data_IF_963862090486
#
_entry.id   IF_963862090486
#
_cell.length_a   1.000
_cell.length_b   1.000
_cell.length_c   1.000
_cell.angle_alpha   90.00
_cell.angle_beta   90.00
_cell.angle_gamma   90.00
#
_symmetry.space_group_name_H-M   'P 1'
#
loop_
_entity.id
_entity.type
_entity.pdbx_description
1 polymer ?
#
# COMPACT_ATOMS: atom_id res chain seq x y z
N UNK A 1 -6.15 16.67 10.35
CA UNK A 1 -5.46 15.38 11.19
C UNK A 1 -6.19 14.18 10.60
N UNK A 2 -7.28 14.23 12.19
CA UNK A 2 -7.95 13.01 12.37
C UNK A 2 -8.84 12.52 11.17
N UNK A 3 -9.25 13.28 9.78
CA UNK A 3 -9.97 13.00 8.61
C UNK A 3 -9.35 11.85 8.19
N UNK A 4 -7.50 11.58 8.09
CA UNK A 4 -6.58 11.08 7.30
C UNK A 4 -6.75 9.69 7.91
N UNK A 5 -6.14 10.16 8.95
CA UNK A 5 -6.10 9.18 9.86
C UNK A 5 -7.73 7.87 10.03
N UNK A 6 -8.51 8.53 10.34
CA UNK A 6 -9.89 7.80 9.90
C UNK A 6 -10.07 6.93 8.90
N UNK A 7 -9.68 7.68 7.66
CA UNK A 7 -9.55 6.89 6.25
C UNK A 7 -8.54 5.88 6.32
N UNK A 8 -7.26 6.31 7.13
CA UNK A 8 -6.03 5.18 7.06
C UNK A 8 -7.02 4.05 7.65
N UNK A 9 -7.77 3.90 8.79
CA UNK A 9 -8.30 3.03 9.80
C UNK A 9 -9.34 2.56 8.60
N UNK A 10 -10.15 3.19 8.14
CA UNK A 10 -11.22 2.59 7.20
C UNK A 10 -10.55 1.51 6.03
N UNK A 11 -9.07 1.97 5.60
CA UNK A 11 -8.63 1.24 4.26
C UNK A 11 -8.09 0.35 4.95
N UNK A 12 -7.23 0.72 5.91
CA UNK A 12 -6.55 -1.09 6.56
C UNK A 12 -7.66 -2.34 7.20
N UNK A 13 -9.12 -1.81 7.28
CA UNK A 13 -10.36 -2.62 7.79
C UNK A 13 -10.74 -3.18 6.31
N UNK A 14 -10.77 -2.68 5.24
CA UNK A 14 -11.02 -3.08 3.81
C UNK A 14 -9.89 -3.54 3.16
N UNK A 15 -8.71 -4.05 3.76
CA UNK A 15 -7.40 -4.02 3.40
C UNK A 15 -7.47 -6.04 2.96
N UNK A 16 -8.54 -6.39 3.77
CA UNK A 16 -8.70 -8.14 3.48
C UNK A 16 -9.52 -8.52 2.06
N UNK A 17 -10.09 -7.70 1.40
CA UNK A 17 -10.93 -7.49 0.15
C UNK A 17 -10.37 -6.65 -0.82
N UNK A 18 -9.55 -7.31 -1.59
CA UNK A 18 -9.06 -6.68 -2.97
C UNK A 18 -10.34 -5.89 -3.77
N UNK A 19 -11.25 -6.46 -3.82
CA UNK A 19 -12.47 -5.57 -4.14
C UNK A 19 -12.54 -4.30 -4.01
N UNK A 20 -13.10 -4.28 -2.94
CA UNK A 20 -13.51 -2.52 -2.05
C UNK A 20 -12.43 -1.68 -2.26
N UNK A 21 -10.62 -2.13 -2.03
CA UNK A 21 -9.59 -1.74 -1.71
C UNK A 21 -9.59 -0.84 -3.17
N UNK A 22 -9.68 -1.49 -4.40
CA UNK A 22 -9.63 -0.47 -5.71
C UNK A 22 -10.22 0.41 -5.75
N UNK A 23 -11.41 0.68 -5.54
CA UNK A 23 -12.87 1.39 -6.18
C UNK A 23 -12.41 2.32 -4.64
N UNK A 24 -12.20 2.33 -3.81
CA UNK A 24 -11.92 3.16 -2.46
C UNK A 24 -10.62 4.21 -3.46
N UNK A 25 -9.77 3.66 -3.26
CA UNK A 25 -8.17 4.50 -3.88
C UNK A 25 -8.95 5.20 -4.85
N UNK A 26 -9.62 4.67 -5.96
CA UNK A 26 -9.89 5.37 -7.09
C UNK A 26 -11.31 6.76 -6.80
N UNK A 27 -11.90 6.25 -6.05
CA UNK A 27 -12.39 7.34 -5.17
C UNK A 27 -12.05 8.45 -4.94
N UNK A 28 -10.48 8.28 -4.02
CA UNK A 28 -9.92 9.33 -3.76
C UNK A 28 -8.82 9.83 -5.02
N UNK A 29 -8.88 9.47 -6.39
CA UNK A 29 -8.33 9.86 -7.30
C UNK A 29 -6.87 9.52 -7.49
N UNK A 30 -6.86 8.56 -7.17
CA UNK A 30 -5.62 7.70 -6.91
C UNK A 30 -5.39 6.48 -8.27
N UNK A 31 -4.74 6.39 -9.14
CA UNK A 31 -4.95 5.18 -10.01
C UNK A 31 -4.00 4.08 -8.92
N UNK A 32 -4.86 2.91 -8.83
CA UNK A 32 -4.57 1.64 -8.07
C UNK A 32 -3.86 0.92 -9.02
N UNK A 33 -2.32 0.79 -8.89
CA UNK A 33 -1.41 -0.11 -9.12
C UNK A 33 -1.70 -1.89 -8.47
N UNK A 34 -2.47 -2.63 -8.00
CA UNK A 34 -2.75 -3.42 -7.13
C UNK A 34 -3.15 -4.68 -8.15
N UNK A 35 -2.24 -5.35 -8.32
CA UNK A 35 -2.00 -6.54 -9.28
C UNK A 35 -3.50 -7.32 -9.12
N UNK A 36 -4.00 -7.86 -10.06
CA UNK A 36 -5.40 -8.54 -10.06
C UNK A 36 -5.07 -9.82 -10.20
N UNK A 37 -6.11 -11.05 -9.79
CA UNK A 37 -5.88 -11.91 -9.47
C UNK A 37 -6.01 -12.80 -11.20
N UNK A 38 -5.25 -13.77 -11.61
CA UNK A 38 -5.24 -14.02 -12.80
C UNK A 38 -6.50 -14.57 -13.77
N UNK A 39 -7.61 -15.42 -12.81
CA UNK A 39 -8.79 -15.81 -13.54
C UNK A 39 -9.96 -14.88 -13.27
N UNK A 40 -9.66 -13.56 -12.55
CA UNK A 40 -10.49 -11.75 -12.28
C UNK A 40 -11.60 -12.16 -12.91
N UNK A 41 -12.79 -11.92 -13.17
CA UNK A 41 -13.72 -11.73 -13.94
C UNK A 41 -13.83 -10.09 -14.10
N UNK A 42 -14.32 -9.73 -15.43
CA UNK A 42 -13.81 -8.19 -15.78
C UNK A 42 -15.96 -8.24 -15.49
N UNK A 43 -16.57 -8.43 -14.79
CA UNK A 43 -18.14 -8.89 -14.36
C UNK A 43 -17.98 -7.46 -13.27
N UNK A 44 -18.52 -6.35 -13.36
CA UNK A 44 -18.71 -4.83 -12.76
C UNK A 44 -19.73 -5.60 -11.51
N UNK A 45 -19.81 -6.12 -10.34
CA UNK A 45 -20.63 -6.45 -8.90
C UNK A 45 -20.59 -5.02 -7.89
N UNK A 46 -21.04 -4.19 -9.01
CA UNK A 46 -20.49 -2.26 -8.43
C UNK A 46 -18.97 -2.39 -8.01
N UNK A 47 -18.51 -2.38 -9.14
CA UNK A 47 -16.86 -1.91 -8.86
C UNK A 47 -16.30 -2.03 -10.02
N UNK A 48 -16.86 -0.56 -10.22
CA UNK A 48 -16.04 -0.17 -11.89
C UNK A 48 -14.80 0.16 -12.11
N UNK A 49 -13.72 0.69 -10.78
CA UNK A 49 -12.45 0.65 -10.87
C UNK A 49 -12.02 -0.40 -11.08
N UNK A 50 -11.85 -1.26 -10.22
CA UNK A 50 -11.42 -2.95 -10.21
C UNK A 50 -11.70 -3.54 -11.75
N UNK A 51 -12.93 -3.05 -12.38
CA UNK A 51 -13.50 -3.69 -13.62
C UNK A 51 -12.26 -2.95 -14.56
N UNK A 52 -12.19 -1.79 -15.08
CA UNK A 52 -11.21 -1.06 -15.10
C UNK A 52 -9.61 -1.42 -15.48
N UNK A 53 -9.09 -2.01 -13.80
CA UNK A 53 -7.91 -2.79 -13.59
C UNK A 53 -7.63 -3.87 -14.12
N UNK A 54 -8.60 -4.96 -14.32
CA UNK A 54 -9.11 -6.10 -14.51
C UNK A 54 -9.04 -6.11 -16.19
N UNK A 55 -9.41 -5.10 -17.08
CA UNK A 55 -8.79 -4.93 -18.16
C UNK A 55 -7.29 -4.07 -18.54
N UNK A 56 -7.39 -3.57 -17.64
CA UNK A 56 -5.93 -3.01 -18.09
C UNK A 56 -4.56 -3.88 -17.79
N UNK A 57 -4.49 -4.86 -17.00
CA UNK A 57 -4.32 -6.16 -16.56
C UNK A 57 -3.81 -7.52 -17.39
N UNK A 58 -4.87 -7.08 -18.15
CA UNK A 58 -5.05 -8.51 -19.83
C UNK A 58 -3.62 -8.01 -20.66
N UNK A 59 -3.24 -7.22 -20.52
CA UNK A 59 -1.80 -6.77 -21.62
C UNK A 59 -0.76 -7.36 -20.76
N UNK A 60 -0.28 -8.05 -21.82
CA UNK A 60 0.84 -9.17 -21.32
C UNK A 60 1.89 -8.12 -20.82
N UNK A 61 2.30 -6.59 -21.27
CA UNK A 61 3.11 -5.96 -21.39
C UNK A 61 2.56 -4.93 -19.66
N UNK A 62 1.58 -4.89 -19.43
CA UNK A 62 1.60 -4.08 -18.46
C UNK A 62 2.42 -4.07 -17.46
N UNK A 63 2.67 -5.06 -16.97
CA UNK A 63 3.83 -4.84 -15.76
C UNK A 63 5.09 -3.96 -15.50
N UNK A 64 5.57 -3.91 -17.70
CA UNK A 64 6.31 -3.33 -18.04
C UNK A 64 6.12 -2.13 -18.02
N UNK A 65 4.89 -1.18 -18.72
CA UNK A 65 4.32 -0.35 -18.80
C UNK A 65 3.80 0.70 -17.67
N UNK A 66 3.65 -0.03 -16.51
CA UNK A 66 3.42 0.09 -15.15
C UNK A 66 4.27 0.47 -14.65
N UNK A 67 4.55 1.29 -13.48
CA UNK A 67 5.35 1.30 -12.22
C UNK A 67 5.35 0.37 -11.34
N UNK A 68 4.22 0.02 -11.63
CA UNK A 68 3.80 -1.53 -10.73
C UNK A 68 5.48 -2.21 -10.56
N UNK A 69 6.11 -2.06 -10.89
CA UNK A 69 7.64 -3.12 -10.73
C UNK A 69 8.19 -2.28 -9.78
N UNK A 70 8.39 -1.06 -9.68
CA UNK A 70 9.19 -0.23 -8.41
C UNK A 70 8.34 -0.66 -7.14
N UNK A 71 7.59 -1.43 -6.67
CA UNK A 71 6.87 -1.99 -5.60
C UNK A 71 8.04 -2.64 -5.04
N UNK A 72 9.26 -3.61 -5.81
CA UNK A 72 10.40 -3.72 -4.52
C UNK A 72 11.03 -3.14 -4.00
N UNK A 73 11.10 -1.44 -4.38
CA UNK A 73 12.09 -0.77 -3.80
C UNK A 73 11.27 -0.45 -2.63
N UNK A 74 9.73 -0.01 -2.43
CA UNK A 74 9.52 -0.27 -1.06
C UNK A 74 9.18 -1.21 -0.29
N UNK A 75 9.01 -2.52 -0.84
CA UNK A 75 9.23 -3.30 -0.04
C UNK A 75 11.06 -3.57 0.49
N UNK A 76 12.09 -3.61 0.02
CA UNK A 76 13.89 -3.03 0.47
C UNK A 76 14.15 -2.41 1.31
N UNK A 77 12.86 -0.88 1.18
CA UNK A 77 13.15 -0.15 2.28
C UNK A 77 12.58 -0.60 3.43
N UNK A 78 10.93 -1.14 3.40
CA UNK A 78 11.11 -1.89 4.62
C UNK A 78 11.58 -2.54 5.22
N UNK A 79 12.10 -3.97 4.22
CA UNK A 79 13.05 -4.86 4.93
C UNK A 79 14.20 -4.34 5.46
N UNK A 80 14.98 -3.43 4.84
CA UNK A 80 16.36 -2.58 5.77
C UNK A 80 15.77 -1.83 6.74
N UNK A 81 14.61 -1.01 7.01
CA UNK A 81 14.47 -0.34 8.26
C UNK A 81 14.25 -1.74 9.51
N UNK A 82 13.80 -3.04 9.24
CA UNK A 82 13.01 -3.83 9.92
C UNK A 82 14.64 -4.95 10.56
N UNK A 83 15.64 -5.14 9.26
CA UNK A 83 16.98 -5.22 9.68
C UNK A 83 17.83 -4.25 10.53
N UNK A 84 17.43 -3.06 10.30
CA UNK A 84 18.42 -2.03 10.94
C UNK A 84 17.78 -1.71 12.77
N UNK A 85 16.61 -1.82 13.08
CA UNK A 85 15.48 -1.36 14.01
C UNK A 85 15.25 -2.57 14.96
N UNK A 86 15.07 -3.87 14.15
CA UNK A 86 14.33 -4.73 14.95
C UNK A 86 12.90 -4.61 14.12
N UNK A 87 12.29 -6.11 14.36
CA UNK A 87 10.44 -6.52 13.68
C UNK A 87 9.88 -6.14 14.48
N UNK A 88 9.91 -5.70 15.66
CA UNK A 88 9.05 -5.71 16.81
C UNK A 88 9.07 -3.84 17.96
N UNK A 89 8.55 -3.39 17.85
CA UNK A 89 8.78 -2.06 18.71
C UNK A 89 8.68 -2.70 20.13
N UNK A 90 9.33 -1.39 21.14
CA UNK A 90 9.16 -1.93 22.58
C UNK A 90 8.16 -1.46 23.19
N UNK A 91 7.42 -0.50 22.65
CA UNK A 91 6.46 0.41 23.27
C UNK A 91 4.87 -0.55 23.09
N UNK A 92 4.31 -0.63 24.47
CA UNK A 92 3.13 -1.41 24.38
C UNK A 92 1.53 -0.23 23.97
N UNK A 93 1.82 0.82 24.40
CA UNK A 93 0.59 1.80 23.66
C UNK A 93 0.64 1.88 22.17
N UNK A 94 -0.10 2.28 21.42
CA UNK A 94 0.08 2.25 20.52
C UNK A 94 0.37 4.19 19.83
N UNK A 95 0.03 4.79 20.77
CA UNK A 95 0.36 6.49 20.91
C UNK A 95 2.08 6.36 21.15
N UNK A 96 2.69 5.55 21.56
CA UNK A 96 4.06 5.45 22.01
C UNK A 96 4.85 4.77 20.91
N UNK A 97 3.92 4.09 20.16
CA UNK A 97 4.80 3.23 19.27
C UNK A 97 4.42 4.21 18.04
N UNK A 98 3.87 4.94 17.82
CA UNK A 98 3.93 5.84 16.11
C UNK A 98 5.35 7.05 16.75
N UNK A 99 5.28 7.14 18.20
CA UNK A 99 6.43 8.59 18.19
C UNK A 99 7.65 7.44 17.79
N UNK A 100 7.97 6.02 18.07
CA UNK A 100 9.10 5.22 17.99
C UNK A 100 9.27 5.18 16.58
N UNK A 101 8.41 4.67 15.74
CA UNK A 101 8.13 4.67 14.41
C UNK A 101 8.55 6.33 13.92
N UNK A 102 8.33 7.14 14.55
CA UNK A 102 8.83 8.55 13.57
C UNK A 102 9.87 8.82 14.14
N UNK A 103 10.48 8.21 15.13
CA UNK A 103 12.01 8.64 15.33
C UNK A 103 12.74 7.36 14.16
N UNK A 104 12.38 6.09 14.29
CA UNK A 104 12.87 4.89 13.57
C UNK A 104 13.32 5.69 12.47
N UNK A 105 11.67 6.18 11.34
CA UNK A 105 11.93 6.65 10.28
C UNK A 105 12.98 8.22 9.67
N UNK A 106 12.73 8.93 10.95
CA UNK A 106 13.61 10.23 10.99
C UNK A 106 15.29 9.09 10.88
N UNK A 107 15.80 8.31 12.00
CA UNK A 107 17.24 8.61 12.15
C UNK A 107 16.94 7.45 10.68
N UNK A 108 16.55 6.58 9.98
CA UNK A 108 16.47 6.12 8.61
C UNK A 108 17.17 7.06 7.37
N UNK A 109 16.48 8.19 7.44
CA UNK A 109 16.52 9.00 6.37
C UNK A 109 17.70 9.54 6.67
N UNK A 110 18.31 9.97 8.17
CA UNK A 110 19.74 10.20 8.01
C UNK A 110 20.87 9.63 7.63
N UNK A 111 20.74 8.27 8.07
CA UNK A 111 21.61 7.08 8.23
C UNK A 111 21.87 6.72 6.18
N UNK A 112 20.31 6.98 5.53
CA UNK A 112 20.68 7.16 3.98
C UNK A 112 20.93 8.73 3.34
N UNK A 113 20.88 9.61 4.39
CA UNK A 113 21.31 11.37 3.56
C UNK A 113 22.65 11.16 3.59
N UNK A 114 23.56 10.30 4.44
CA UNK A 114 25.06 10.74 4.31
C UNK A 114 25.37 9.55 3.48
#
# INVERSE_FOLDING_TARGET
MLRILQHFKEMFKTLRNEIKTVDIIAEHGIRSLIKVRKNSTSLSKDAPARRKAVIEQRDKDWTKKSPYTKRWLVESIFSSLKRLFGESLSSRKFSYALRELSIIASLFNIFHSL
#
